data_IF_762954041606
#
_entry.id   IF_762954041606
#
_cell.length_a   1.000
_cell.length_b   1.000
_cell.length_c   1.000
_cell.angle_alpha   90.00
_cell.angle_beta   90.00
_cell.angle_gamma   90.00
#
_symmetry.space_group_name_H-M   'P 1'
#
loop_
_entity.id
_entity.type
_entity.pdbx_description
1 polymer ?
#
# COMPACT_ATOMS: atom_id res chain seq x y z
N UNK A 1 -12.66 -2.46 24.27
CA UNK A 1 -11.69 -0.86 22.95
C UNK A 1 -10.93 -1.48 22.84
N UNK A 2 -10.26 -1.18 24.56
CA UNK A 2 -8.86 -1.49 24.35
C UNK A 2 -8.25 -2.47 23.70
N UNK A 3 -8.45 -3.94 23.63
CA UNK A 3 -8.13 -5.11 22.78
C UNK A 3 -8.76 -5.19 21.35
N UNK A 4 -9.20 -4.38 20.92
CA UNK A 4 -10.21 -4.55 20.10
C UNK A 4 -8.31 -3.28 18.89
N UNK A 5 -8.37 -2.04 19.42
CA UNK A 5 -7.12 -1.33 19.41
C UNK A 5 -5.65 -1.88 19.02
N UNK A 6 -5.48 -3.10 20.24
CA UNK A 6 -4.40 -3.45 20.25
C UNK A 6 -4.41 -4.99 18.94
N UNK A 7 -5.65 -5.15 18.55
CA UNK A 7 -5.36 -6.21 17.71
C UNK A 7 -5.35 -5.50 16.46
N UNK A 8 -5.99 -4.38 16.46
CA UNK A 8 -5.60 -3.57 15.24
C UNK A 8 -3.88 -3.24 14.96
N UNK A 9 -3.65 -3.15 16.09
CA UNK A 9 -2.11 -2.50 16.34
C UNK A 9 -0.86 -4.03 15.83
N UNK A 10 -1.43 -4.99 16.07
CA UNK A 10 -0.51 -6.18 15.83
C UNK A 10 -1.08 -6.00 14.42
N UNK A 11 -2.18 -6.47 13.98
CA UNK A 11 -2.29 -6.52 12.32
C UNK A 11 -1.67 -5.49 11.47
N UNK A 12 -1.51 -4.19 11.79
CA UNK A 12 -1.21 -3.27 11.16
C UNK A 12 0.67 -3.64 11.30
N UNK A 13 0.74 -4.30 12.49
CA UNK A 13 2.38 -4.62 12.54
C UNK A 13 2.70 -5.36 11.96
N UNK A 14 2.06 -6.45 11.91
CA UNK A 14 2.46 -7.84 10.64
C UNK A 14 2.37 -7.08 9.52
N UNK A 15 1.86 -7.02 8.64
CA UNK A 15 1.59 -6.21 7.44
C UNK A 15 3.09 -5.55 6.98
N UNK A 16 3.55 -4.53 7.93
CA UNK A 16 4.63 -3.57 7.68
C UNK A 16 5.64 -3.53 8.04
N UNK A 17 5.77 -4.71 9.24
CA UNK A 17 7.03 -5.39 9.77
C UNK A 17 8.57 -5.36 8.92
N UNK A 18 8.10 -5.99 7.76
CA UNK A 18 9.01 -6.97 6.97
C UNK A 18 9.40 -5.99 5.18
N UNK A 19 8.78 -4.62 5.38
CA UNK A 19 8.64 -3.71 4.34
C UNK A 19 9.53 -2.32 4.81
N UNK A 20 10.92 -2.77 4.23
CA UNK A 20 12.20 -2.21 4.47
C UNK A 20 11.87 -0.37 4.23
N UNK A 21 11.40 0.11 2.95
CA UNK A 21 11.28 1.20 2.57
C UNK A 21 9.56 1.40 2.75
N UNK A 22 9.49 2.71 3.39
CA UNK A 22 8.10 3.46 3.25
C UNK A 22 8.45 4.24 2.58
N UNK A 23 7.25 5.24 1.67
CA UNK A 23 6.83 6.38 1.85
C UNK A 23 6.32 7.46 2.31
N UNK A 24 7.21 8.61 2.81
CA UNK A 24 6.60 9.20 3.77
C UNK A 24 5.66 10.96 3.14
N UNK A 25 4.43 10.48 2.88
CA UNK A 25 4.27 12.45 2.59
C UNK A 25 4.45 13.17 3.21
N UNK A 26 4.92 14.51 3.21
CA UNK A 26 4.73 15.65 3.44
C UNK A 26 4.36 16.49 2.64
N UNK A 27 3.79 17.67 3.13
CA UNK A 27 3.39 19.33 2.60
C UNK A 27 4.51 19.78 2.72
N UNK A 28 5.00 20.49 1.70
CA UNK A 28 5.46 21.75 1.70
C UNK A 28 4.99 23.05 1.41
N UNK A 29 5.67 24.27 1.79
CA UNK A 29 5.79 25.30 1.76
C UNK A 29 4.74 26.09 1.10
N UNK A 30 5.07 25.54 -0.05
CA UNK A 30 4.43 25.79 -1.15
C UNK A 30 2.76 25.08 -1.61
N UNK A 31 2.54 24.49 -0.66
CA UNK A 31 1.44 23.85 -0.43
C UNK A 31 1.48 22.43 -1.32
N UNK A 32 2.42 21.74 -1.94
CA UNK A 32 2.28 20.62 -3.21
C UNK A 32 2.79 19.30 -1.36
N UNK A 33 2.16 18.46 -2.34
CA UNK A 33 2.54 17.08 -1.54
C UNK A 33 3.37 16.56 -2.17
N UNK A 34 4.21 15.95 -1.04
CA UNK A 34 5.91 15.58 -1.22
C UNK A 34 6.19 14.48 -1.14
N UNK A 35 6.48 12.96 -1.26
CA UNK A 35 6.63 11.78 -1.05
C UNK A 35 8.29 11.41 -0.90
N UNK A 36 8.66 10.72 -0.35
CA UNK A 36 10.04 10.39 -0.18
C UNK A 36 10.16 9.06 0.46
N UNK A 37 11.30 8.45 0.68
CA UNK A 37 11.96 6.82 0.42
C UNK A 37 12.18 7.27 2.09
N UNK A 38 12.20 6.37 3.19
CA UNK A 38 12.25 6.36 4.49
C UNK A 38 12.55 5.25 5.01
N UNK A 39 13.60 4.49 5.81
CA UNK A 39 13.96 3.35 6.09
C UNK A 39 12.64 2.74 7.55
N UNK A 40 12.24 2.00 7.21
CA UNK A 40 11.37 1.43 8.39
C UNK A 40 12.28 0.93 9.71
N UNK A 41 11.77 1.05 10.85
CA UNK A 41 12.26 0.38 12.25
C UNK A 41 11.81 -0.78 12.24
N UNK A 42 12.44 -1.90 12.56
CA UNK A 42 12.45 -3.59 12.64
C UNK A 42 12.21 -3.27 14.55
N UNK A 43 11.20 -2.84 14.85
CA UNK A 43 10.45 -2.60 15.81
C UNK A 43 9.36 -3.37 15.94
N UNK A 44 8.73 -3.59 17.31
CA UNK A 44 7.65 -4.01 17.73
C UNK A 44 6.37 -2.42 17.66
N UNK A 45 5.51 -2.78 16.67
CA UNK A 45 4.76 -1.40 16.20
C UNK A 45 3.95 -1.24 17.70
N UNK A 46 3.54 -0.74 18.14
CA UNK A 46 3.31 0.30 19.68
C UNK A 46 2.12 1.55 19.08
N UNK A 47 1.94 1.79 17.94
CA UNK A 47 0.87 2.90 17.42
C UNK A 47 2.06 4.14 16.94
N UNK A 48 3.32 3.77 17.04
CA UNK A 48 3.88 4.53 16.21
C UNK A 48 4.99 4.18 15.37
N UNK A 49 4.71 5.28 14.69
CA UNK A 49 6.15 4.81 13.37
C UNK A 49 7.49 5.75 13.35
N UNK A 50 8.67 5.20 13.44
CA UNK A 50 9.90 6.11 14.20
C UNK A 50 11.03 6.40 13.12
N UNK A 51 10.96 7.12 11.89
CA UNK A 51 12.22 7.18 11.09
C UNK A 51 12.92 8.21 11.65
N UNK A 52 14.46 8.12 11.00
CA UNK A 52 15.67 8.81 11.28
C UNK A 52 15.45 9.95 9.94
N UNK A 53 16.13 10.98 10.40
CA UNK A 53 16.17 12.00 9.58
C UNK A 53 17.43 13.36 9.90
N UNK A 54 17.51 13.95 9.41
CA UNK A 54 19.04 15.02 9.49
C UNK A 54 17.82 16.12 10.18
N UNK A 55 17.87 16.73 11.30
CA UNK A 55 17.21 17.95 11.76
C UNK A 55 17.09 19.26 10.87
N UNK A 56 18.19 19.50 10.21
CA UNK A 56 18.24 20.23 8.85
C UNK A 56 17.09 20.08 7.95
N UNK A 57 17.13 18.40 7.36
CA UNK A 57 16.17 18.28 6.03
C UNK A 57 14.60 18.89 6.22
N UNK A 58 14.64 19.59 4.51
CA UNK A 58 13.19 20.20 4.54
C UNK A 58 12.28 18.99 5.08
N UNK A 59 11.84 18.17 4.98
CA UNK A 59 10.86 17.31 5.61
C UNK A 59 10.87 17.22 6.81
N UNK A 60 11.53 17.57 8.10
CA UNK A 60 11.86 18.08 8.91
C UNK A 60 11.15 19.53 9.30
N UNK A 61 10.93 20.49 8.64
CA UNK A 61 10.57 22.01 8.75
C UNK A 61 8.96 21.67 8.09
N UNK A 62 9.09 20.98 7.35
CA UNK A 62 7.66 20.28 6.67
C UNK A 62 6.70 20.17 7.98
N UNK A 63 7.33 19.16 8.39
CA UNK A 63 6.61 18.65 9.06
C UNK A 63 5.94 19.32 10.64
N UNK A 64 7.01 20.50 10.67
CA UNK A 64 6.86 21.20 11.88
C UNK A 64 6.17 22.21 11.78
N UNK A 65 5.67 22.54 10.66
CA UNK A 65 4.85 23.39 10.02
C UNK A 65 3.23 22.90 9.50
N UNK A 66 3.67 21.81 9.25
CA UNK A 66 2.01 21.07 8.80
C UNK A 66 2.85 19.28 9.03
N UNK A 67 1.87 19.28 10.85
CA UNK A 67 2.40 17.60 11.17
C UNK A 67 1.44 16.72 10.86
N UNK A 68 0.08 17.20 9.77
CA UNK A 68 -0.63 15.57 8.78
C UNK A 68 0.55 14.98 8.19
N UNK A 69 0.09 13.92 7.78
CA UNK A 69 1.18 13.24 7.30
C UNK A 69 0.73 12.11 6.92
N UNK A 70 0.99 11.40 5.64
CA UNK A 70 0.48 9.72 5.21
C UNK A 70 2.00 9.58 5.32
N UNK A 71 1.86 7.96 5.46
CA UNK A 71 2.96 6.85 5.40
C UNK A 71 2.45 5.82 4.24
N UNK A 72 2.98 5.34 2.99
CA UNK A 72 2.67 4.58 2.28
C UNK A 72 3.42 3.28 2.32
N UNK A 73 2.99 1.94 2.34
CA UNK A 73 3.70 0.95 2.43
C UNK A 73 3.45 0.35 1.24
N UNK A 74 4.41 -0.75 0.31
CA UNK A 74 3.64 -1.56 -1.18
C UNK A 74 4.95 -2.59 -0.82
N UNK A 75 4.32 -3.85 -0.58
CA UNK A 75 4.75 -5.26 -0.79
C UNK A 75 3.88 -6.06 -2.10
N UNK A 76 4.74 -5.99 -3.56
CA UNK A 76 4.68 -6.75 -4.65
C UNK A 76 4.18 -7.93 -4.27
N UNK A 77 5.00 -8.83 -3.75
CA UNK A 77 5.47 -9.72 -3.40
C UNK A 77 4.33 -10.89 -2.57
N UNK A 78 4.31 -10.33 -1.21
CA UNK A 78 3.02 -10.26 -0.44
C UNK A 78 1.37 -10.00 -1.34
N UNK A 79 1.29 -8.66 -2.30
CA UNK A 79 0.71 -8.40 -2.75
C UNK A 79 -0.14 -7.58 -1.39
N UNK A 80 0.70 -6.52 -0.77
CA UNK A 80 -0.27 -5.72 0.22
C UNK A 80 0.30 -4.34 -0.01
N UNK A 81 -0.73 -3.54 0.09
CA UNK A 81 -0.21 -1.84 0.36
C UNK A 81 -1.53 -1.72 1.28
N UNK A 82 -0.43 -0.96 1.92
CA UNK A 82 -1.08 0.22 3.09
C UNK A 82 -0.68 1.96 3.21
N UNK A 83 -1.78 2.13 3.71
CA UNK A 83 -2.04 4.04 3.47
C UNK A 83 -1.82 3.89 5.27
N UNK A 84 -1.39 4.77 5.75
CA UNK A 84 -1.00 5.03 7.45
C UNK A 84 -1.32 6.44 7.30
N UNK A 85 -2.56 7.06 8.11
CA UNK A 85 -2.43 8.70 8.05
C UNK A 85 -1.94 9.04 9.63
N UNK A 86 -1.79 9.92 10.11
CA UNK A 86 -0.82 10.02 11.39
C UNK A 86 -0.51 11.58 11.22
N UNK A 87 -0.30 11.83 12.60
CA UNK A 87 0.70 12.94 13.21
C UNK A 87 1.92 12.98 13.63
N UNK A 88 2.96 13.51 12.33
CA UNK A 88 3.96 13.30 12.81
C UNK A 88 4.89 14.52 13.52
N UNK A 89 5.85 13.91 14.37
CA UNK A 89 6.35 15.26 15.19
C UNK A 89 7.94 15.10 14.93
N UNK A 90 8.91 16.08 14.93
CA UNK A 90 10.51 16.15 14.63
C UNK A 90 11.09 16.12 16.01
N UNK A 91 11.72 15.57 16.70
CA UNK A 91 12.02 15.40 17.86
C UNK A 91 13.59 14.37 18.17
N UNK A 92 14.28 14.89 19.08
CA UNK A 92 15.50 13.93 19.16
C UNK A 92 15.95 13.37 20.44
N UNK A 93 14.93 12.24 20.87
CA UNK A 93 14.72 11.40 21.51
C UNK A 93 15.81 10.62 21.88
N UNK A 94 16.71 10.75 22.84
CA UNK A 94 17.62 9.90 22.61
C UNK A 94 17.60 8.67 23.19
N UNK A 95 16.78 7.96 24.19
CA UNK A 95 16.75 6.84 24.42
C UNK A 95 15.86 6.06 23.06
N UNK A 96 15.17 6.81 22.63
CA UNK A 96 14.82 6.38 21.13
C UNK A 96 15.63 5.66 19.69
N UNK A 97 16.50 6.77 19.98
CA UNK A 97 17.46 7.02 18.92
C UNK A 97 18.30 5.35 19.43
N UNK A 98 18.72 5.52 20.97
CA UNK A 98 19.82 4.35 21.28
C UNK A 98 19.25 3.39 20.93
N UNK A 99 17.90 2.71 21.18
CA UNK A 99 16.60 1.90 20.42
C UNK A 99 16.70 1.52 19.39
N UNK A 100 16.96 2.18 18.37
CA UNK A 100 16.50 1.83 17.44
C UNK A 100 17.94 2.25 15.96
N UNK A 101 19.13 2.57 16.88
CA UNK A 101 20.50 2.63 16.42
C UNK A 101 21.08 1.51 15.55
N UNK A 102 21.34 1.74 14.27
CA UNK A 102 21.94 0.18 13.32
C UNK A 102 23.46 1.20 12.82
N UNK A 103 24.42 0.55 12.93
CA UNK A 103 25.45 0.89 12.56
C UNK A 103 25.54 1.52 10.72
N UNK A 104 24.58 0.93 10.19
CA UNK A 104 24.08 0.95 9.04
C UNK A 104 23.53 2.69 8.79
N UNK A 105 23.34 3.46 9.71
CA UNK A 105 22.89 4.13 9.39
C UNK A 105 24.06 5.77 9.72
N UNK A 106 25.61 5.33 10.08
CA UNK A 106 26.94 5.97 9.73
C UNK A 106 26.96 6.72 8.62
N UNK A 107 26.58 5.72 7.14
CA UNK A 107 26.22 6.31 6.32
C UNK A 107 26.01 7.93 5.65
N UNK A 108 24.83 7.88 6.77
CA UNK A 108 24.60 9.28 7.08
C UNK A 108 24.53 10.20 7.91
N UNK A 109 24.88 9.77 8.80
CA UNK A 109 25.46 9.98 10.20
C UNK A 109 27.17 9.71 10.82
N UNK A 110 28.05 10.44 9.68
CA UNK A 110 29.68 9.55 10.00
C UNK A 110 29.94 9.80 11.55
N UNK A 111 29.37 10.86 12.55
CA UNK A 111 29.72 10.76 13.91
C UNK A 111 28.81 10.18 14.45
N UNK A 112 27.81 9.09 14.39
CA UNK A 112 27.11 7.97 14.79
C UNK A 112 25.87 8.71 15.21
N UNK A 113 25.49 8.22 16.30
CA UNK A 113 24.20 8.24 17.34
C UNK A 113 24.27 9.32 18.13
N UNK A 114 25.39 9.91 18.07
CA UNK A 114 25.56 11.02 18.73
C UNK A 114 25.87 12.79 17.96
N UNK A 115 25.55 12.48 16.77
CA UNK A 115 25.56 13.53 15.69
C UNK A 115 24.06 14.38 16.22
N UNK A 116 24.74 15.63 16.56
CA UNK A 116 23.30 16.52 16.71
C UNK A 116 22.68 16.71 15.56
N UNK A 117 22.57 16.68 14.41
CA UNK A 117 22.14 16.50 13.30
C UNK A 117 20.56 15.13 13.39
N UNK A 118 21.15 14.15 13.71
CA UNK A 118 20.79 13.11 14.15
C UNK A 118 19.35 12.96 14.96
N UNK A 119 18.01 13.07 14.47
CA UNK A 119 16.68 13.18 14.86
C UNK A 119 15.65 12.53 14.40
N UNK A 120 14.49 11.87 14.50
CA UNK A 120 13.45 11.17 14.79
C UNK A 120 12.26 11.89 13.95
N UNK A 121 11.84 11.44 13.09
CA UNK A 121 10.55 11.54 12.61
C UNK A 121 9.29 10.55 13.79
N UNK A 122 8.49 10.90 14.53
CA UNK A 122 7.55 10.00 15.02
C UNK A 122 6.39 10.49 14.63
N UNK A 123 5.81 9.39 13.73
CA UNK A 123 4.38 9.38 13.15
C UNK A 123 3.70 8.62 14.41
N UNK A 124 2.73 9.52 14.86
CA UNK A 124 1.60 8.93 15.83
C UNK A 124 0.05 8.54 15.12
N UNK A 125 -0.20 7.30 14.93
CA UNK A 125 -0.66 6.37 14.05
C UNK A 125 -2.38 6.90 14.39
N UNK A 126 -3.35 7.59 13.46
CA UNK A 126 -4.56 7.73 13.79
C UNK A 126 -5.45 6.88 13.09
N UNK A 127 -4.90 6.04 11.57
CA UNK A 127 -5.47 5.21 10.93
C UNK A 127 -4.94 4.75 9.99
N UNK A 128 -5.12 3.58 10.18
CA UNK A 128 -4.47 2.76 7.99
C UNK A 128 -5.76 2.32 7.66
N UNK A 129 -5.23 2.54 6.72
CA UNK A 129 -6.43 1.40 5.58
C UNK A 129 -5.18 0.58 4.54
N UNK A 130 -5.74 -0.83 4.37
CA UNK A 130 -5.03 -1.70 3.94
C UNK A 130 -5.59 -2.50 2.57
N UNK A 131 -4.83 -2.63 1.47
CA UNK A 131 -5.33 -3.92 0.88
C UNK A 131 -4.34 -5.15 0.68
N UNK A 132 -5.22 -6.31 1.09
CA UNK A 132 -4.12 -7.29 1.14
C UNK A 132 -5.06 -8.28 0.44
N UNK A 133 -4.00 -9.55 -0.52
CA UNK A 133 -4.56 -10.28 -1.30
C UNK A 133 -3.79 -11.44 -1.79
N UNK A 134 -4.04 -12.55 -2.63
CA UNK A 134 -3.19 -13.38 -2.53
C UNK A 134 -2.09 -13.14 -3.59
N UNK A 135 -0.98 -13.47 -2.86
CA UNK A 135 0.80 -13.24 -2.77
C UNK A 135 0.83 -14.00 -4.34
N UNK A 136 0.89 -15.09 -4.34
CA UNK A 136 1.19 -16.05 -5.31
C UNK A 136 0.40 -16.82 -6.32
N UNK A 137 0.77 -16.93 -8.01
CA UNK A 137 -0.03 -16.90 -8.83
C UNK A 137 -1.55 -18.05 -8.67
N UNK A 138 -0.78 -18.86 -7.75
CA UNK A 138 -1.83 -20.12 -8.06
C UNK A 138 -2.61 -19.22 -7.04
N UNK A 139 -2.45 -18.79 -5.65
CA UNK A 139 -3.99 -18.22 -4.86
C UNK A 139 -4.74 -16.89 -5.87
N UNK A 140 -3.92 -16.69 -7.04
CA UNK A 140 -4.62 -15.19 -7.34
C UNK A 140 -5.45 -16.54 -8.20
N UNK A 141 -5.34 -17.51 -9.18
CA UNK A 141 -5.88 -18.26 -9.54
C UNK A 141 -7.54 -18.88 -9.18
N UNK A 142 -7.08 -19.61 -8.01
CA UNK A 142 -7.75 -20.02 -7.37
C UNK A 142 -8.89 -19.21 -6.58
N UNK A 143 -8.44 -17.83 -5.81
CA UNK A 143 -9.17 -17.10 -5.66
C UNK A 143 -10.26 -16.22 -7.22
N UNK A 144 -9.66 -16.20 -8.01
CA UNK A 144 -10.49 -15.95 -9.17
C UNK A 144 -11.67 -17.00 -9.94
N UNK A 145 -11.58 -18.09 -9.57
CA UNK A 145 -12.40 -19.37 -10.08
C UNK A 145 -13.91 -19.15 -9.04
N UNK A 146 -13.22 -18.76 -7.46
CA UNK A 146 -13.74 -18.85 -6.29
C UNK A 146 -14.98 -17.69 -6.31
N UNK A 147 -14.12 -16.44 -6.90
CA UNK A 147 -15.17 -15.32 -7.12
C UNK A 147 -15.48 -15.76 -8.58
N UNK A 148 -15.78 -16.23 -9.44
CA UNK A 148 -16.57 -16.54 -10.68
C UNK A 148 -17.60 -17.55 -10.38
N UNK A 149 -17.53 -18.39 -9.13
CA UNK A 149 -18.19 -19.18 -8.74
C UNK A 149 -19.39 -18.74 -7.93
N UNK A 150 -19.30 -17.73 -6.62
CA UNK A 150 -19.34 -17.45 -5.50
C UNK A 150 -20.03 -16.00 -5.76
N UNK A 151 -19.59 -15.59 -7.55
CA UNK A 151 -19.87 -14.04 -7.19
C UNK A 151 -19.37 -13.11 -6.34
N UNK A 152 -18.74 -13.62 -5.58
CA UNK A 152 -18.18 -12.87 -4.62
C UNK A 152 -16.77 -11.96 -4.19
N UNK A 153 -16.57 -10.90 -4.98
CA UNK A 153 -15.66 -10.29 -5.55
C UNK A 153 -14.51 -10.47 -4.02
N UNK A 154 -14.84 -10.45 -2.62
CA UNK A 154 -14.12 -10.37 -1.75
C UNK A 154 -13.16 -11.81 -1.41
N UNK A 155 -13.20 -12.49 -2.17
CA UNK A 155 -12.67 -13.89 -2.76
C UNK A 155 -11.04 -13.34 -3.50
N UNK A 156 -10.92 -12.43 -3.77
CA UNK A 156 -9.97 -11.56 -4.34
C UNK A 156 -8.84 -10.63 -3.27
N UNK A 157 -9.52 -10.47 -2.12
CA UNK A 157 -8.62 -9.76 -1.12
C UNK A 157 -9.35 -8.58 -0.49
N UNK A 158 -8.49 -8.75 0.95
CA UNK A 158 -9.35 -7.57 2.13
C UNK A 158 -8.85 -6.21 1.83
N UNK A 159 -9.94 -5.64 1.67
CA UNK A 159 -9.76 -4.02 1.96
C UNK A 159 -10.37 -3.73 3.91
N UNK A 160 -9.85 -2.93 4.05
CA UNK A 160 -10.39 -2.45 5.48
C UNK A 160 -10.10 -1.32 5.99
N UNK A 161 -10.35 0.14 6.90
CA UNK A 161 -9.85 0.37 7.45
C UNK A 161 -9.70 0.50 9.13
N UNK A 162 -8.53 0.53 9.17
CA UNK A 162 -8.26 0.56 11.03
C UNK A 162 -8.37 1.63 11.86
N UNK A 163 -8.99 1.63 12.93
CA UNK A 163 -8.90 2.34 13.55
C UNK A 163 -8.10 2.33 14.85
N UNK A 164 -7.38 3.65 15.22
CA UNK A 164 -5.88 3.35 15.75
C UNK A 164 -5.39 4.49 16.80
N UNK A 165 -6.30 5.72 16.59
CA UNK A 165 -6.41 6.93 17.55
C UNK A 165 -7.93 6.19 18.67
N UNK A 166 -7.70 7.24 20.02
CA UNK A 166 -8.49 6.79 20.91
C UNK A 166 -9.45 7.98 21.18
N UNK A 167 -9.74 9.04 20.19
CA UNK A 167 -10.55 10.23 20.22
C UNK A 167 -11.48 10.33 18.99
N UNK A 168 -11.63 9.33 17.58
CA UNK A 168 -12.43 9.62 16.89
C UNK A 168 -13.73 8.01 17.16
N UNK A 169 -14.75 8.82 18.18
CA UNK A 169 -16.06 8.38 18.04
C UNK A 169 -16.29 7.56 16.50
N UNK A 170 -16.43 6.16 16.47
CA UNK A 170 -17.39 5.54 15.58
C UNK A 170 -17.59 6.46 13.96
N UNK A 171 -16.47 6.94 13.47
CA UNK A 171 -17.21 7.52 12.38
C UNK A 171 -16.91 6.25 10.91
N UNK A 172 -17.96 5.84 10.70
CA UNK A 172 -17.96 4.37 9.92
C UNK A 172 -17.48 5.08 8.82
N UNK A 173 -16.17 4.74 8.59
CA UNK A 173 -15.15 4.53 7.37
C UNK A 173 -15.93 3.37 6.34
N UNK A 174 -16.80 3.65 5.34
CA UNK A 174 -17.45 2.52 5.08
C UNK A 174 -15.89 2.80 3.70
N UNK A 175 -15.60 1.67 3.79
CA UNK A 175 -14.64 1.02 2.05
C UNK A 175 -15.83 1.21 1.16
N UNK A 176 -15.56 2.07 -0.04
CA UNK A 176 -16.08 2.15 -1.12
C UNK A 176 -15.90 1.05 -1.50
N UNK A 177 -14.87 0.34 -1.72
CA UNK A 177 -14.72 -0.73 -2.83
C UNK A 177 -15.67 -1.89 -3.24
N UNK A 178 -16.22 -2.30 -1.80
CA UNK A 178 -17.35 -3.47 -1.55
C UNK A 178 -18.88 -3.48 -2.09
N UNK A 179 -19.10 -1.76 -2.25
CA UNK A 179 -20.48 -1.44 -2.18
C UNK A 179 -21.09 -1.67 -3.55
N UNK A 180 -20.18 -0.92 -4.56
CA UNK A 180 -20.39 -0.27 -5.80
C UNK A 180 -19.96 -1.28 -7.15
N UNK A 181 -19.15 -2.13 -7.00
CA UNK A 181 -18.32 -3.07 -7.99
C UNK A 181 -20.17 -4.39 -8.18
N UNK A 182 -20.63 -4.92 -7.72
CA UNK A 182 -21.75 -5.29 -7.85
C UNK A 182 -22.81 -4.72 -8.20
N UNK A 183 -23.27 -3.59 -7.75
CA UNK A 183 -24.20 -2.07 -8.37
C UNK A 183 -24.39 -2.31 -9.79
N UNK A 184 -22.72 -1.80 -10.02
CA UNK A 184 -22.17 -1.33 -11.62
C UNK A 184 -22.26 -2.55 -12.40
N UNK A 185 -21.64 -4.05 -11.71
CA UNK A 185 -21.91 -5.20 -13.11
C UNK A 185 -23.27 -5.62 -13.31
N UNK A 186 -24.38 -5.42 -12.00
CA UNK A 186 -25.60 -5.28 -12.70
C UNK A 186 -26.48 -4.49 -13.42
N UNK A 187 -26.01 -3.23 -13.29
CA UNK A 187 -26.66 -2.18 -14.28
C UNK A 187 -25.86 -2.16 -15.55
N UNK A 188 -24.08 -2.77 -15.24
CA UNK A 188 -23.84 -2.83 -17.35
C UNK A 188 -24.65 -4.05 -17.76
N UNK A 189 -24.89 -5.35 -17.10
CA UNK A 189 -25.66 -6.25 -17.36
C UNK A 189 -27.01 -5.81 -17.99
N UNK A 190 -27.41 -5.23 -17.06
CA UNK A 190 -28.87 -4.53 -17.60
C UNK A 190 -28.92 -3.89 -18.78
N UNK A 191 -27.78 -3.22 -18.54
CA UNK A 191 -27.64 -1.91 -20.07
C UNK A 191 -27.11 -2.45 -21.43
N UNK A 192 -26.53 -3.71 -21.37
CA UNK A 192 -26.24 -4.07 -22.72
C UNK A 192 -27.28 -4.81 -23.13
N UNK A 193 -27.59 -4.41 -24.86
CA UNK A 193 -28.64 -4.97 -25.64
C UNK A 193 -27.83 -6.45 -26.02
N UNK A 194 -29.18 -7.01 -26.35
CA UNK A 194 -28.92 -8.31 -26.29
C UNK A 194 -28.43 -8.60 -27.97
N UNK A 195 -27.32 -9.94 -27.37
CA UNK A 195 -26.30 -10.39 -28.57
C UNK A 195 -27.18 -10.66 -29.66
N UNK A 196 -26.44 -10.11 -31.04
CA UNK A 196 -26.60 -10.80 -32.36
C UNK A 196 -26.88 -11.93 -32.92
N UNK A 197 -27.88 -12.68 -32.92
CA UNK A 197 -27.20 -13.90 -33.50
C UNK A 197 -26.59 -13.96 -34.58
N UNK A 198 -25.28 -15.47 -34.45
CA UNK A 198 -24.12 -15.31 -35.30
C UNK A 198 -24.95 -15.94 -36.93
N UNK A 199 -24.90 -15.00 -37.52
CA UNK A 199 -25.05 -15.40 -39.16
C UNK A 199 -24.03 -16.04 -39.48
N UNK A 200 -24.03 -17.80 -40.11
CA UNK A 200 -23.41 -18.51 -40.97
C UNK A 200 -22.77 -17.96 -41.76
N UNK A 201 -21.36 -17.74 -41.84
CA UNK A 201 -20.68 -17.05 -43.06
C UNK A 201 -20.30 -18.45 -44.09
N UNK A 202 -20.43 -18.52 -45.23
CA UNK A 202 -20.19 -19.50 -46.32
C UNK A 202 -18.82 -19.67 -46.30
N UNK A 203 -18.43 -21.29 -46.41
CA UNK A 203 -16.81 -21.27 -46.46
C UNK A 203 -15.96 -20.94 -48.06
N UNK A 204 -15.43 -20.39 -48.24
CA UNK A 204 -14.34 -19.93 -49.06
C UNK A 204 -13.50 -20.99 -49.71
N UNK A 205 -13.63 -21.47 -50.65
CA UNK A 205 -12.73 -22.51 -51.30
C UNK A 205 -11.19 -21.96 -51.50
N UNK A 206 -10.93 -22.98 -51.17
CA UNK A 206 -9.21 -23.40 -51.35
C UNK A 206 -8.66 -22.93 -52.99
N UNK A 207 -7.52 -22.20 -52.96
CA UNK A 207 -6.64 -22.09 -53.73
C UNK A 207 -5.16 -22.63 -53.74
N UNK A 208 -4.82 -23.73 -54.88
CA UNK A 208 -3.58 -24.61 -54.50
C UNK A 208 -2.32 -23.33 -54.83
N UNK A 209 -1.24 -24.35 -54.28
CA UNK A 209 0.26 -23.88 -53.78
C UNK A 209 0.60 -24.11 -55.40
N UNK A 210 1.24 -23.39 -55.65
CA UNK A 210 2.19 -23.46 -56.77
C UNK A 210 3.84 -24.09 -56.49
N UNK A 211 3.97 -25.03 -56.75
CA UNK A 211 5.32 -25.32 -56.61
C UNK A 211 6.53 -24.70 -57.37
N UNK A 212 7.35 -24.55 -56.42
CA UNK A 212 8.57 -24.09 -57.10
C UNK A 212 10.13 -25.34 -56.92
N UNK A 213 10.38 -26.20 -58.58
CA UNK A 213 11.25 -26.91 -58.39
C UNK A 213 12.68 -25.68 -58.87
N UNK A 214 13.40 -25.91 -58.02
CA UNK A 214 15.05 -25.37 -58.46
C UNK A 214 15.55 -26.52 -59.48
N UNK A 215 16.42 -26.24 -60.30
CA UNK A 215 17.09 -26.93 -60.96
C UNK A 215 18.60 -25.69 -60.81
N UNK A 216 19.35 -26.34 -60.69
CA UNK A 216 21.11 -25.69 -61.32
C UNK A 216 21.24 -26.40 -62.26
N UNK A 217 22.23 -25.57 -63.17
CA UNK A 217 22.99 -25.76 -64.21
C UNK A 217 23.98 -24.23 -64.69
#
# INVERSE_FOLDING_TARGET
MAKARSDNFRLLGSMIEDIEIAMLVTRSRDGHYVSRPVATQKTEFDGDLWFFTSAASHKAAEIKAHPKVNVSYASQDRNTYVSVSGTATVRRERSKIDALWSDVLKVYFPNGKDDPDVTLIRVKVETAEYWDGPGSLAGKALSFVLAAVTQDADAMGDNRTLQLDRARGKAKVVSPSTRGAAARVEKARKAAPGKPAAKKTPARKSVPKKAARSRRS
#
